data_IF_599227922828
#
_entry.id   IF_599227922828
#
_cell.length_a   1.000
_cell.length_b   1.000
_cell.length_c   1.000
_cell.angle_alpha   90.00
_cell.angle_beta   90.00
_cell.angle_gamma   90.00
#
_symmetry.space_group_name_H-M   'P 1'
#
loop_
_entity.id
_entity.type
_entity.pdbx_description
1 polymer ?
#
# COMPACT_ATOMS: atom_id res chain seq x y z
N UNK A 1 9.70 -12.63 11.55
CA UNK A 1 9.53 -11.40 10.64
C UNK A 1 10.25 -10.68 12.19
N UNK A 2 10.85 -9.71 12.29
CA UNK A 2 11.62 -8.63 12.92
C UNK A 2 10.34 -8.26 13.86
N UNK A 3 10.99 -8.01 15.35
CA UNK A 3 10.15 -7.15 16.03
C UNK A 3 10.33 -5.55 16.48
N UNK A 4 9.45 -5.21 16.51
CA UNK A 4 9.82 -3.96 17.53
C UNK A 4 8.93 -3.51 18.17
N UNK A 5 9.13 -2.64 19.17
CA UNK A 5 8.90 -2.44 20.56
C UNK A 5 8.07 -0.98 20.09
N UNK A 6 6.51 -0.53 20.27
CA UNK A 6 5.74 0.51 20.29
C UNK A 6 5.90 1.39 20.80
N UNK A 7 7.25 2.50 20.85
CA UNK A 7 7.66 3.71 21.22
C UNK A 7 7.85 3.38 23.02
N UNK A 8 7.42 4.29 23.96
CA UNK A 8 7.56 3.77 25.59
C UNK A 8 6.64 2.80 25.94
N UNK A 9 5.98 1.86 25.56
CA UNK A 9 4.86 0.87 25.82
C UNK A 9 5.16 0.05 26.32
N UNK A 10 6.41 -0.76 25.92
CA UNK A 10 6.85 -1.99 26.39
C UNK A 10 5.99 -3.00 25.46
N UNK A 11 5.13 -2.39 24.63
CA UNK A 11 4.73 -4.01 23.68
C UNK A 11 5.23 -3.97 22.69
N UNK A 12 5.70 -5.49 22.61
CA UNK A 12 6.85 -5.79 21.47
C UNK A 12 5.80 -6.27 20.33
N UNK A 13 5.73 -5.97 19.23
CA UNK A 13 4.76 -6.83 17.91
C UNK A 13 5.54 -6.89 16.77
N UNK A 14 5.18 -7.79 15.87
CA UNK A 14 5.96 -8.13 14.78
C UNK A 14 6.06 -6.39 13.84
N UNK A 15 6.87 -6.34 13.06
CA UNK A 15 7.55 -5.07 12.77
C UNK A 15 6.53 -4.81 11.60
N UNK A 16 5.56 -5.56 11.04
CA UNK A 16 4.64 -5.46 10.17
C UNK A 16 3.15 -5.43 10.72
N UNK A 17 2.71 -4.72 10.68
CA UNK A 17 0.82 -4.60 10.99
C UNK A 17 -0.07 -4.87 9.63
N UNK A 18 -1.38 -5.00 10.36
CA UNK A 18 -2.49 -5.56 9.15
C UNK A 18 -3.24 -4.52 8.95
N UNK A 19 -3.51 -3.52 8.28
CA UNK A 19 -4.69 -2.55 8.21
C UNK A 19 -5.99 -2.85 8.03
N UNK A 20 -7.09 -2.56 8.71
CA UNK A 20 -8.42 -3.23 8.38
C UNK A 20 -9.19 -2.61 6.64
N UNK A 21 -8.87 -1.74 7.01
CA UNK A 21 -9.86 -0.19 6.06
C UNK A 21 -10.02 -1.10 4.87
N UNK A 22 -8.97 -1.80 4.28
CA UNK A 22 -10.00 -2.80 2.78
C UNK A 22 -10.58 -3.48 3.05
N UNK A 23 -10.45 -4.67 3.80
CA UNK A 23 -11.34 -5.37 4.07
C UNK A 23 -13.40 -5.24 4.20
N UNK A 24 -12.78 -3.99 5.35
CA UNK A 24 -14.56 -4.04 4.78
C UNK A 24 -15.32 -4.14 3.62
N UNK A 25 -14.68 -3.46 2.46
CA UNK A 25 -15.22 -4.55 1.00
C UNK A 25 -15.31 -5.57 0.18
N UNK A 26 -15.19 -6.75 1.06
CA UNK A 26 -15.39 -7.83 0.56
C UNK A 26 -16.37 -8.43 1.45
N UNK A 27 -16.86 -10.19 0.84
CA UNK A 27 -17.72 -10.29 1.81
C UNK A 27 -16.78 -10.82 2.90
N UNK A 28 -18.07 -11.09 3.93
CA UNK A 28 -17.87 -11.62 5.69
C UNK A 28 -16.33 -12.35 5.23
N UNK A 29 -16.82 -14.39 4.57
CA UNK A 29 -16.30 -15.10 4.50
C UNK A 29 -14.81 -14.75 3.79
N UNK A 30 -14.69 -13.93 2.85
CA UNK A 30 -13.46 -13.91 2.32
C UNK A 30 -12.26 -12.64 3.63
N UNK A 31 -13.11 -11.81 4.22
CA UNK A 31 -12.46 -11.26 5.30
C UNK A 31 -11.72 -12.27 6.26
N UNK A 32 -12.65 -13.25 6.75
CA UNK A 32 -12.15 -13.92 7.23
C UNK A 32 -11.03 -14.89 6.98
N UNK A 33 -11.22 -15.28 6.01
CA UNK A 33 -9.81 -15.96 4.88
C UNK A 33 -8.64 -15.05 5.21
N UNK A 34 -8.75 -13.45 4.75
CA UNK A 34 -7.72 -12.85 4.88
C UNK A 34 -6.89 -12.96 6.37
N UNK A 35 -7.95 -12.26 6.97
CA UNK A 35 -7.75 -12.33 8.81
C UNK A 35 -6.67 -13.73 9.00
N UNK A 36 -7.64 -14.66 8.38
CA UNK A 36 -6.63 -15.95 8.88
C UNK A 36 -5.38 -15.84 8.11
N UNK A 37 -5.41 -15.91 6.82
CA UNK A 37 -3.74 -15.59 6.24
C UNK A 37 -3.14 -14.73 7.33
N UNK A 38 -3.49 -13.43 7.31
CA UNK A 38 -2.42 -12.64 8.14
C UNK A 38 -1.95 -13.17 9.68
N UNK A 39 -2.60 -13.63 10.51
CA UNK A 39 -2.23 -14.23 11.74
C UNK A 39 -1.54 -15.72 11.29
N UNK A 40 -1.53 -16.16 10.43
CA UNK A 40 -0.98 -17.70 10.06
C UNK A 40 0.63 -16.97 9.24
N UNK A 41 0.78 -15.56 8.56
CA UNK A 41 1.39 -14.99 8.79
C UNK A 41 2.86 -14.54 9.16
N UNK A 42 1.94 -14.58 10.80
CA UNK A 42 2.68 -13.64 11.79
C UNK A 42 2.31 -12.64 11.74
N UNK A 43 1.03 -12.13 11.95
CA UNK A 43 0.61 -11.08 12.38
C UNK A 43 0.43 -10.69 13.43
N UNK A 44 0.94 -9.96 14.30
CA UNK A 44 -0.18 -9.92 15.45
C UNK A 44 -0.59 -8.27 15.61
N UNK A 45 -0.07 -7.42 15.34
CA UNK A 45 -0.64 -6.00 15.40
C UNK A 45 -1.88 -5.88 14.19
N UNK A 46 -3.10 -5.48 14.53
CA UNK A 46 -4.06 -5.11 13.58
C UNK A 46 -4.97 -4.03 13.64
N UNK A 47 -4.92 -2.88 12.87
CA UNK A 47 -5.21 -1.55 12.66
C UNK A 47 -6.74 -1.76 12.40
N UNK A 48 -7.75 -1.16 13.13
CA UNK A 48 -8.84 -1.55 12.87
C UNK A 48 -9.73 0.24 13.60
N UNK A 49 -11.13 0.42 12.93
CA UNK A 49 -12.14 1.56 13.53
C UNK A 49 -13.08 1.44 13.23
N UNK A 50 -13.98 1.58 14.69
CA UNK A 50 -15.63 2.11 15.05
C UNK A 50 -16.37 2.00 13.22
N UNK A 51 -15.43 3.02 12.67
CA UNK A 51 -15.96 3.49 11.72
C UNK A 51 -16.08 2.73 10.57
N UNK A 52 -15.21 1.78 10.19
CA UNK A 52 -15.24 0.32 9.61
C UNK A 52 -16.71 -0.78 9.63
N UNK A 53 -17.32 -0.58 8.65
CA UNK A 53 -18.60 -1.76 8.48
C UNK A 53 -18.99 -2.38 9.33
N UNK A 54 -18.45 -3.34 9.47
CA UNK A 54 -18.14 -5.12 10.35
C UNK A 54 -17.39 -5.05 11.04
N UNK A 55 -16.49 -3.91 11.89
CA UNK A 55 -15.24 -4.14 12.79
C UNK A 55 -15.32 -4.81 13.46
N UNK A 56 -16.60 -4.53 14.02
CA UNK A 56 -16.68 -6.00 15.83
C UNK A 56 -16.67 -7.63 15.38
N UNK A 57 -17.29 -7.87 13.86
CA UNK A 57 -17.70 -9.08 13.48
C UNK A 57 -16.01 -9.55 13.61
N UNK A 58 -15.51 -8.86 12.54
CA UNK A 58 -13.96 -8.98 12.34
C UNK A 58 -13.08 -9.27 13.52
N UNK A 59 -13.28 -8.61 14.06
CA UNK A 59 -12.62 -8.08 15.78
C UNK A 59 -12.79 -9.94 16.63
N UNK A 60 -14.20 -10.38 16.34
CA UNK A 60 -14.04 -11.29 17.12
C UNK A 60 -13.29 -12.60 16.59
N UNK A 61 -12.91 -12.66 15.02
CA UNK A 61 -12.23 -13.77 14.18
C UNK A 61 -10.81 -13.51 14.28
N UNK A 62 -10.51 -11.58 14.81
CA UNK A 62 -9.51 -11.81 15.50
C UNK A 62 -8.61 -12.50 16.47
N UNK A 63 -9.91 -11.99 17.48
CA UNK A 63 -9.73 -12.81 19.16
C UNK A 63 -9.64 -14.25 18.79
N UNK A 64 -10.35 -14.46 18.08
CA UNK A 64 -10.59 -16.26 17.84
C UNK A 64 -8.74 -16.83 17.29
N UNK A 65 -8.15 -16.48 16.77
CA UNK A 65 -7.10 -16.19 16.34
C UNK A 65 -5.97 -16.21 17.19
N UNK A 66 -5.99 -15.71 18.48
CA UNK A 66 -5.22 -15.74 20.17
C UNK A 66 -5.39 -17.43 20.40
N UNK A 67 -6.77 -17.50 20.66
CA UNK A 67 -7.10 -18.64 21.48
C UNK A 67 -6.80 -20.33 20.44
N UNK A 68 -6.90 -19.86 19.54
CA UNK A 68 -6.85 -20.80 18.27
C UNK A 68 -6.23 -20.07 17.46
N UNK A 69 -4.73 -20.37 17.00
CA UNK A 69 -3.75 -19.51 16.43
C UNK A 69 -4.11 -20.31 15.04
N UNK A 70 -4.16 -20.24 14.02
CA UNK A 70 -4.26 -20.86 12.74
C UNK A 70 -3.20 -21.41 12.15
N UNK A 71 -2.94 -22.38 11.70
CA UNK A 71 -1.55 -23.27 11.56
C UNK A 71 -1.32 -23.23 10.20
N UNK A 72 0.36 -22.57 9.75
CA UNK A 72 0.73 -22.83 8.58
C UNK A 72 0.26 -23.76 7.19
N UNK A 73 0.06 -24.02 6.61
CA UNK A 73 -0.11 -25.10 5.59
C UNK A 73 0.54 -25.07 4.76
N UNK A 74 0.99 -25.74 3.75
CA UNK A 74 1.83 -25.82 2.51
C UNK A 74 0.78 -25.08 1.43
N UNK A 75 -0.63 -25.24 1.49
CA UNK A 75 -1.57 -24.43 0.25
C UNK A 75 -1.62 -23.02 1.10
N UNK A 76 -1.54 -22.90 1.61
CA UNK A 76 -1.60 -20.94 2.67
C UNK A 76 -0.70 -20.69 2.89
N UNK A 77 1.21 -21.67 2.71
CA UNK A 77 2.17 -20.98 2.27
C UNK A 77 2.27 -20.74 0.95
N UNK A 78 2.04 -21.58 0.08
CA UNK A 78 2.16 -21.12 -1.53
C UNK A 78 1.11 -19.75 -1.95
N UNK A 79 -0.27 -19.88 -1.58
CA UNK A 79 -0.63 -18.52 -1.67
C UNK A 79 0.02 -17.31 -1.14
N UNK A 80 0.55 -17.52 -0.04
CA UNK A 80 1.27 -16.49 0.76
C UNK A 80 2.36 -15.75 -0.19
N UNK A 81 3.24 -17.12 -0.65
CA UNK A 81 4.19 -16.72 -1.49
C UNK A 81 3.84 -15.96 -2.96
N UNK A 82 2.91 -16.73 -3.55
CA UNK A 82 2.21 -16.05 -4.89
C UNK A 82 1.85 -14.76 -4.70
N UNK A 83 1.06 -13.99 -3.71
CA UNK A 83 0.57 -12.42 -3.32
C UNK A 83 2.64 -12.07 -3.63
N UNK A 84 2.97 -12.57 -2.23
CA UNK A 84 4.64 -11.87 -2.19
C UNK A 84 5.04 -11.70 -3.40
N UNK A 85 5.15 -12.56 -4.35
CA UNK A 85 5.62 -12.38 -5.79
C UNK A 85 4.87 -11.43 -6.67
N UNK A 86 3.31 -11.60 -6.40
CA UNK A 86 2.66 -10.48 -7.34
C UNK A 86 2.96 -8.83 -6.51
N UNK A 87 2.33 -9.12 -5.10
CA UNK A 87 2.50 -7.62 -4.58
C UNK A 87 3.75 -6.71 -4.43
N UNK A 88 5.11 -7.78 -4.17
CA UNK A 88 6.96 -6.92 -3.96
C UNK A 88 7.07 -5.94 -5.31
N UNK A 89 7.56 -5.17 -4.78
CA UNK A 89 8.89 -4.57 -5.60
C UNK A 89 8.36 -2.80 -5.09
N UNK A 90 8.25 -2.31 -5.89
CA UNK A 90 8.47 -0.36 -5.97
C UNK A 90 7.35 0.22 -6.16
N UNK A 91 6.72 0.11 -4.77
CA UNK A 91 5.57 0.62 -4.31
C UNK A 91 6.05 1.72 -3.21
N UNK A 92 5.58 3.30 -3.86
CA UNK A 92 5.90 4.58 -2.60
C UNK A 92 4.50 4.15 -2.11
N UNK A 93 5.58 4.47 -0.34
CA UNK A 93 4.28 4.52 0.58
C UNK A 93 4.14 5.72 1.01
N UNK A 94 4.02 7.02 0.03
CA UNK A 94 3.57 8.05 0.74
C UNK A 94 4.07 9.00 1.51
N UNK A 95 5.14 8.79 2.70
CA UNK A 95 5.49 8.99 3.21
C UNK A 95 6.31 10.73 3.45
N UNK A 96 6.72 10.81 2.02
CA UNK A 96 7.31 12.32 2.02
C UNK A 96 8.95 12.81 2.26
N UNK A 97 9.37 11.38 2.91
CA UNK A 97 10.76 11.54 3.15
C UNK A 97 12.06 12.22 1.86
N UNK A 98 11.68 11.43 0.59
CA UNK A 98 12.59 11.91 -0.21
C UNK A 98 11.65 13.89 -1.01
N UNK A 99 11.51 14.61 0.46
CA UNK A 99 11.44 15.73 -0.51
C UNK A 99 12.47 16.49 0.15
N UNK A 100 12.39 18.07 0.05
CA UNK A 100 12.01 18.53 -1.37
C UNK A 100 13.12 18.11 -2.81
N UNK A 101 12.84 18.10 -4.10
CA UNK A 101 12.94 17.71 -5.33
C UNK A 101 13.47 19.08 -5.78
N UNK A 102 14.62 19.08 -6.31
CA UNK A 102 15.64 20.05 -6.79
C UNK A 102 15.20 20.87 -8.34
N UNK A 103 13.94 19.72 -8.69
CA UNK A 103 13.45 20.49 -10.02
C UNK A 103 11.94 20.74 -9.38
N UNK A 104 11.30 20.13 -8.22
CA UNK A 104 10.31 21.07 -8.04
C UNK A 104 8.84 20.24 -7.96
N UNK A 105 9.63 18.60 -8.31
CA UNK A 105 8.21 17.74 -8.20
C UNK A 105 7.97 17.62 -7.65
N UNK A 106 6.58 16.88 -6.97
CA UNK A 106 6.03 16.65 -5.77
C UNK A 106 6.04 15.13 -5.98
N UNK A 107 7.41 14.63 -5.54
CA UNK A 107 7.85 13.08 -6.19
C UNK A 107 6.66 12.11 -5.07
N UNK A 108 6.55 12.06 -3.61
CA UNK A 108 5.45 11.32 -3.24
C UNK A 108 4.02 11.03 -3.73
N UNK A 109 3.49 12.39 -4.32
CA UNK A 109 2.53 12.36 -5.05
C UNK A 109 2.63 11.80 -6.28
N UNK A 110 3.32 11.56 -6.97
CA UNK A 110 3.51 11.09 -8.15
C UNK A 110 4.12 9.50 -8.42
N UNK A 111 5.20 9.34 -7.48
CA UNK A 111 5.33 8.21 -7.48
C UNK A 111 4.34 6.92 -6.82
N UNK A 112 3.05 7.71 -6.23
CA UNK A 112 1.64 6.69 -5.84
C UNK A 112 0.69 6.56 -6.63
N UNK A 113 0.69 7.30 -7.94
CA UNK A 113 -0.41 7.73 -8.54
C UNK A 113 -1.22 6.73 -9.14
N UNK A 114 -0.58 5.62 -10.15
CA UNK A 114 -0.84 4.74 -10.67
C UNK A 114 -1.36 3.81 -9.34
N UNK A 115 -1.28 3.90 -8.45
CA UNK A 115 -1.87 2.71 -6.84
C UNK A 115 -3.13 3.82 -6.79
N UNK A 116 -3.10 4.69 -6.74
CA UNK A 116 -4.21 5.98 -6.37
C UNK A 116 -5.52 6.09 -6.95
N UNK A 117 -5.41 5.95 -8.59
CA UNK A 117 -5.92 6.05 -9.18
C UNK A 117 -6.86 4.25 -9.65
N UNK A 118 -6.15 3.47 -8.58
CA UNK A 118 -7.05 2.25 -9.20
C UNK A 118 -7.73 2.01 -7.83
N UNK A 119 -7.05 2.31 -6.60
CA UNK A 119 -7.70 1.74 -5.25
C UNK A 119 -8.50 2.38 -4.43
N UNK A 120 -8.65 4.16 -4.77
CA UNK A 120 -9.04 5.38 -4.48
C UNK A 120 -9.78 6.13 -5.96
N UNK A 121 -10.54 5.72 -6.63
CA UNK A 121 -10.23 6.63 -7.70
C UNK A 121 -11.19 8.71 -7.64
N UNK A 122 -10.97 9.10 -8.17
CA UNK A 122 -11.73 9.72 -8.29
C UNK A 122 -11.63 10.77 -9.25
N UNK A 123 -12.47 11.62 -9.96
CA UNK A 123 -12.58 12.65 -11.06
C UNK A 123 -11.62 13.64 -10.66
N UNK A 124 -11.09 14.07 -9.77
CA UNK A 124 -10.31 15.41 -9.36
C UNK A 124 -8.46 14.72 -9.80
N UNK A 125 -7.96 13.23 -10.37
CA UNK A 125 -7.23 12.85 -10.55
C UNK A 125 -7.17 12.98 -11.78
N UNK A 126 -7.97 13.64 -12.42
CA UNK A 126 -8.03 13.03 -14.58
C UNK A 126 -8.34 15.17 -14.49
N UNK A 127 -8.63 15.55 -13.53
CA UNK A 127 -8.46 17.31 -13.59
C UNK A 127 -7.12 17.99 -13.69
N UNK A 128 -6.32 19.26 -14.83
CA UNK A 128 -5.70 19.77 -14.87
C UNK A 128 -4.99 19.77 -14.06
N UNK A 129 -5.14 19.69 -12.80
CA UNK A 129 -3.99 20.63 -12.17
C UNK A 129 -3.37 19.11 -11.70
N UNK A 130 -4.08 17.89 -11.79
CA UNK A 130 -3.30 17.11 -11.43
C UNK A 130 -2.30 16.01 -12.60
N UNK A 131 -2.85 16.60 -13.97
CA UNK A 131 -1.88 16.44 -15.06
C UNK A 131 -1.10 16.93 -14.97
N UNK A 132 -0.92 18.34 -14.97
CA UNK A 132 -0.24 19.23 -14.85
C UNK A 132 1.42 18.38 -13.84
N UNK A 133 0.57 18.12 -12.84
CA UNK A 133 1.53 18.22 -11.38
C UNK A 133 2.26 16.94 -11.66
N UNK A 134 1.80 15.40 -12.91
CA UNK A 134 2.09 14.46 -13.46
C UNK A 134 2.83 14.38 -14.40
N UNK A 135 3.00 14.93 -15.49
CA UNK A 135 3.72 15.56 -16.39
C UNK A 135 5.07 16.76 -15.92
N UNK A 136 4.93 17.03 -14.45
CA UNK A 136 6.23 17.63 -14.36
C UNK A 136 7.72 16.71 -13.64
N UNK A 137 7.06 15.34 -13.82
CA UNK A 137 8.25 14.03 -13.95
C UNK A 137 8.82 14.19 -15.14
N UNK A 138 8.54 14.82 -16.15
CA UNK A 138 9.20 15.14 -17.33
C UNK A 138 10.39 16.43 -17.26
N UNK A 139 10.47 16.70 -15.82
CA UNK A 139 11.46 17.81 -15.57
C UNK A 139 12.88 17.08 -14.82
N UNK A 140 12.36 15.75 -14.68
CA UNK A 140 13.54 14.99 -13.60
C UNK A 140 14.89 15.15 -14.82
N UNK A 141 15.84 15.48 -14.06
CA UNK A 141 17.16 15.74 -14.00
C UNK A 141 18.02 14.33 -13.54
N UNK A 142 17.24 13.21 -12.87
CA UNK A 142 18.08 12.23 -12.38
C UNK A 142 18.97 12.37 -11.66
N UNK A 143 19.10 13.16 -11.21
CA UNK A 143 20.24 14.06 -9.84
C UNK A 143 20.24 13.00 -8.54
N UNK A 144 19.80 11.90 -8.44
CA UNK A 144 19.54 11.14 -7.31
C UNK A 144 19.11 11.45 -5.53
N UNK A 145 19.29 12.58 -5.25
CA UNK A 145 19.16 13.18 -4.28
C UNK A 145 17.98 12.49 -3.47
N UNK A 146 16.51 12.30 -4.19
CA UNK A 146 15.58 11.79 -3.20
C UNK A 146 15.87 10.15 -3.11
N UNK A 147 17.01 9.64 -4.00
CA UNK A 147 16.83 8.47 -3.10
C UNK A 147 17.62 8.01 -2.13
N UNK A 148 18.77 9.05 -1.88
CA UNK A 148 19.35 9.05 -0.29
C UNK A 148 18.87 9.07 0.74
N UNK A 149 16.86 9.49 0.36
CA UNK A 149 16.27 10.22 1.60
C UNK A 149 15.13 8.37 1.77
N UNK A 150 15.39 8.41 0.71
CA UNK A 150 14.16 6.97 0.89
C UNK A 150 14.34 5.81 1.53
N UNK A 151 13.33 5.71 3.10
CA UNK A 151 13.92 4.32 3.70
C UNK A 151 13.11 3.95 3.37
N UNK A 152 13.15 3.46 2.45
CA UNK A 152 12.48 2.05 1.03
C UNK A 152 13.31 1.95 0.00
N UNK A 153 14.63 2.55 0.07
CA UNK A 153 15.34 2.32 -1.36
C UNK A 153 15.08 2.37 -2.42
N UNK A 154 14.07 3.24 -2.71
CA UNK A 154 13.59 2.93 -4.09
C UNK A 154 14.42 3.75 -5.04
N UNK A 155 14.56 2.98 -6.27
CA UNK A 155 14.21 4.00 -7.14
C UNK A 155 13.90 4.82 -7.81
N UNK A 156 13.44 5.81 -7.28
CA UNK A 156 12.38 7.09 -7.62
C UNK A 156 12.17 7.61 -8.79
N UNK A 157 13.54 8.01 -9.74
CA UNK A 157 13.68 8.30 -10.70
C UNK A 157 12.73 7.22 -11.72
N UNK A 158 13.26 6.18 -12.14
CA UNK A 158 12.40 5.20 -12.90
C UNK A 158 10.85 4.49 -12.12
N UNK A 159 11.07 4.54 -11.00
CA UNK A 159 9.60 4.86 -10.36
C UNK A 159 8.37 5.86 -10.92
N UNK A 160 8.93 7.02 -11.02
CA UNK A 160 8.02 8.07 -11.43
C UNK A 160 7.87 8.32 -12.73
N UNK A 161 8.62 7.77 -13.96
CA UNK A 161 8.74 7.62 -15.12
C UNK A 161 7.90 6.64 -15.57
N UNK A 162 7.94 5.49 -14.59
CA UNK A 162 6.64 4.17 -15.06
C UNK A 162 5.53 4.40 -14.45
N UNK A 163 5.10 5.39 -13.53
CA UNK A 163 4.00 5.97 -13.11
C UNK A 163 3.17 6.99 -13.83
N UNK A 164 4.25 7.82 -14.45
CA UNK A 164 3.54 8.85 -15.93
C UNK A 164 3.40 8.16 -16.73
N UNK A 165 3.89 7.30 -17.63
CA UNK A 165 3.83 6.32 -18.39
C UNK A 165 2.38 5.23 -17.78
N UNK A 166 1.90 4.53 -17.37
CA UNK A 166 0.74 4.55 -16.78
C UNK A 166 -0.21 5.31 -16.69
N UNK A 167 -0.07 6.53 -16.30
CA UNK A 167 -0.84 7.76 -15.96
C UNK A 167 -1.45 7.83 -17.34
N UNK A 168 -0.37 8.73 -18.37
CA UNK A 168 -0.73 8.94 -19.58
C UNK A 168 -1.74 7.57 -20.09
N UNK A 169 -1.70 6.51 -20.29
CA UNK A 169 -2.26 5.30 -20.90
C UNK A 169 -3.61 5.40 -20.51
N UNK A 170 -3.67 6.12 -18.78
CA UNK A 170 -4.99 5.92 -18.45
C UNK A 170 -5.10 7.34 -18.76
N UNK A 171 -5.16 8.12 -19.34
CA UNK A 171 -5.69 9.26 -20.25
C UNK A 171 -6.37 9.05 -21.75
N UNK A 172 -4.84 8.40 -21.60
CA UNK A 172 -5.20 8.14 -23.21
C UNK A 172 -6.66 6.66 -23.72
N UNK A 173 -7.07 6.40 -22.21
CA UNK A 173 -7.70 5.26 -22.36
C UNK A 173 -7.46 4.03 -23.50
N UNK A 174 -6.31 3.81 -22.99
CA UNK A 174 -5.55 2.43 -23.38
C UNK A 174 -6.07 1.63 -22.06
N UNK A 175 -5.46 2.28 -20.96
CA UNK A 175 -6.51 1.43 -19.37
C UNK A 175 -7.34 2.23 -18.96
N UNK A 176 -8.08 0.98 -18.30
CA UNK A 176 -9.41 0.98 -18.02
C UNK A 176 -9.52 1.23 -16.28
N UNK A 177 -10.10 2.28 -15.90
CA UNK A 177 -10.05 2.49 -14.47
C UNK A 177 -11.82 3.34 -13.98
N UNK A 178 -11.76 2.32 -12.89
CA UNK A 178 -13.23 2.52 -12.64
C UNK A 178 -13.07 4.40 -11.85
N UNK A 179 -13.58 5.08 -12.47
CA UNK A 179 -13.70 6.39 -12.28
C UNK A 179 -14.97 6.46 -10.74
N UNK A 180 -14.91 6.83 -9.75
CA UNK A 180 -15.74 6.98 -9.15
C UNK A 180 -16.30 8.48 -8.37
#
# INVERSE_FOLDING_TARGET
MDKVTLGSTGITVCKNGFGALPIQRVTKDEAVRIIRKACQGGIQFFDTAIKYTDSGAELDQWLSCIDNPPRMTEEMKAIIEKDRAELAGDFCRGCGYCAPCTVGIKINECARMSQLIRRSPSKRLLEQETIDKMRKVNECIECGVCMTRCPYELKIPELLRKNLEDYENILAGKTKVAIV
#
